data_IF_106959576784
#
_entry.id   IF_106959576784
#
_cell.length_a   1.000
_cell.length_b   1.000
_cell.length_c   1.000
_cell.angle_alpha   90.00
_cell.angle_beta   90.00
_cell.angle_gamma   90.00
#
_symmetry.space_group_name_H-M   'P 1'
#
loop_
_entity.id
_entity.type
_entity.pdbx_description
1 polymer ?
#
# COMPACT_ATOMS: atom_id res chain seq x y z
N UNK A 1 -4.63 24.71 18.52
CA UNK A 1 -4.02 23.39 18.60
C UNK A 1 -4.96 22.27 18.40
N UNK A 2 -5.30 21.48 17.23
CA UNK A 2 -6.22 20.60 17.79
C UNK A 2 -5.13 19.10 17.79
N UNK A 3 -5.14 18.21 18.90
CA UNK A 3 -3.96 17.21 18.95
C UNK A 3 -5.40 15.85 18.27
N UNK A 4 -5.05 15.35 17.58
CA UNK A 4 -6.12 14.73 17.14
C UNK A 4 -5.76 13.22 17.31
N UNK A 5 -6.42 12.24 18.41
CA UNK A 5 -5.98 10.93 18.58
C UNK A 5 -6.51 9.96 17.62
N UNK A 6 -5.29 9.45 16.98
CA UNK A 6 -5.24 7.66 16.13
C UNK A 6 -4.82 6.99 17.40
N UNK A 7 -6.42 6.59 17.95
CA UNK A 7 -6.59 5.15 18.41
C UNK A 7 -5.93 4.02 17.01
N UNK A 8 -4.73 3.28 16.58
CA UNK A 8 -4.61 2.29 16.39
C UNK A 8 -5.19 1.88 16.83
N UNK A 9 -6.31 0.68 16.26
CA UNK A 9 -6.33 -0.38 17.14
C UNK A 9 -5.70 -1.12 16.85
N UNK A 10 -4.83 -1.54 17.95
CA UNK A 10 -3.69 -2.88 18.01
C UNK A 10 -4.28 -4.30 17.71
N UNK A 11 -4.99 -4.42 16.07
CA UNK A 11 -5.16 -5.27 15.63
C UNK A 11 -3.81 -6.26 15.18
N UNK A 12 -2.81 -6.59 16.41
CA UNK A 12 -1.85 -6.68 16.12
C UNK A 12 -1.48 -8.40 16.91
N UNK A 13 -2.58 -8.66 16.79
CA UNK A 13 -2.50 -10.39 17.19
C UNK A 13 -1.88 -10.90 16.13
N UNK A 14 -1.26 -11.97 16.42
CA UNK A 14 0.06 -12.60 15.70
C UNK A 14 -0.83 -13.73 15.56
N UNK A 15 -1.60 -13.29 14.64
CA UNK A 15 -2.11 -14.71 13.59
C UNK A 15 -1.09 -15.26 12.77
N UNK A 16 -0.78 -16.66 12.41
CA UNK A 16 -0.05 -17.36 11.21
C UNK A 16 -1.00 -16.53 10.17
N UNK A 17 -0.31 -15.79 9.46
CA UNK A 17 -0.50 -15.33 8.51
C UNK A 17 -0.81 -16.58 7.21
N UNK A 18 -1.86 -16.67 6.41
CA UNK A 18 -2.50 -17.65 5.41
C UNK A 18 -1.94 -18.09 4.06
N UNK A 19 -0.72 -18.30 4.76
CA UNK A 19 0.44 -18.06 3.00
C UNK A 19 0.16 -19.13 1.95
N UNK A 20 -0.23 -20.19 2.35
CA UNK A 20 -0.93 -21.27 1.17
C UNK A 20 -2.75 -20.60 0.27
N UNK A 21 -3.23 -20.09 1.05
CA UNK A 21 -3.99 -19.44 0.95
C UNK A 21 -4.00 -17.84 0.21
N UNK A 22 -3.05 -17.39 0.27
CA UNK A 22 -2.55 -16.03 -0.22
C UNK A 22 -1.85 -16.08 -1.51
N UNK A 23 -0.67 -17.79 -1.59
CA UNK A 23 -0.68 -18.18 -2.59
C UNK A 23 -1.19 -18.54 -4.14
N UNK A 24 -2.50 -18.75 -3.20
CA UNK A 24 -3.66 -19.08 -4.79
C UNK A 24 -4.34 -17.99 -5.30
N UNK A 25 -3.81 -17.86 -5.84
CA UNK A 25 -4.17 -16.42 -6.99
C UNK A 25 -3.74 -16.79 -8.09
N UNK A 26 -4.20 -16.30 -9.35
CA UNK A 26 -3.82 -16.42 -10.83
C UNK A 26 -2.54 -16.05 -11.02
N UNK A 27 -1.67 -14.66 -10.38
CA UNK A 27 -0.77 -14.15 -10.88
C UNK A 27 0.14 -14.93 -10.29
N UNK A 28 0.22 -15.86 -9.23
CA UNK A 28 1.35 -16.63 -8.67
C UNK A 28 1.14 -17.80 -9.01
N UNK A 29 0.28 -18.29 -10.04
CA UNK A 29 -0.10 -19.62 -10.29
C UNK A 29 1.49 -20.55 -10.74
N UNK A 30 2.26 -19.75 -11.57
CA UNK A 30 3.72 -19.99 -12.15
C UNK A 30 4.30 -20.20 -11.75
N UNK A 31 4.76 -19.50 -10.40
CA UNK A 31 6.07 -19.76 -9.52
C UNK A 31 6.35 -21.26 -9.20
N UNK A 32 7.39 -21.73 -9.20
CA UNK A 32 7.97 -22.63 -8.53
C UNK A 32 8.01 -22.75 -7.13
N UNK A 33 7.68 -24.09 -6.49
CA UNK A 33 7.40 -24.11 -4.94
C UNK A 33 8.90 -23.02 -4.45
N UNK A 34 10.00 -23.29 -4.61
CA UNK A 34 11.06 -22.76 -4.11
C UNK A 34 11.05 -21.07 -4.45
N UNK A 35 10.62 -20.47 -5.56
CA UNK A 35 10.16 -19.13 -5.67
C UNK A 35 8.84 -18.96 -4.54
N UNK A 36 8.08 -19.42 -4.56
CA UNK A 36 7.20 -19.21 -3.61
C UNK A 36 7.28 -19.03 -2.15
N UNK A 37 8.63 -20.11 -1.84
CA UNK A 37 9.03 -20.15 -0.57
C UNK A 37 9.60 -18.80 -0.29
N UNK A 38 10.88 -18.31 -1.18
CA UNK A 38 11.35 -17.14 -1.10
C UNK A 38 10.45 -16.04 -1.06
N UNK A 39 9.07 -15.92 -2.36
CA UNK A 39 8.25 -14.69 -2.14
C UNK A 39 7.66 -14.70 -0.56
N UNK A 40 7.31 -15.57 -0.24
CA UNK A 40 6.52 -15.86 1.41
C UNK A 40 7.76 -14.98 1.98
N UNK A 41 9.00 -15.10 2.23
CA UNK A 41 10.19 -14.92 2.91
C UNK A 41 10.34 -13.35 2.92
N UNK A 42 10.15 -12.55 2.01
CA UNK A 42 10.34 -11.64 1.30
C UNK A 42 8.96 -10.89 1.96
N UNK A 43 7.98 -11.49 2.00
CA UNK A 43 6.43 -10.46 2.30
C UNK A 43 6.41 -10.46 3.64
N UNK A 44 6.84 -11.81 4.26
CA UNK A 44 6.60 -11.58 5.72
C UNK A 44 8.03 -10.30 6.26
N UNK A 45 9.40 -10.34 5.98
CA UNK A 45 9.58 -9.29 6.06
C UNK A 45 9.24 -7.78 5.77
N UNK A 46 8.84 -8.13 4.53
CA UNK A 46 8.06 -6.55 4.31
C UNK A 46 6.78 -6.72 5.23
N UNK A 47 5.80 -6.87 5.65
CA UNK A 47 4.92 -6.85 7.07
C UNK A 47 5.61 -6.54 8.36
N UNK A 48 7.00 -6.89 8.26
CA UNK A 48 8.04 -6.51 9.70
C UNK A 48 8.23 -5.21 9.66
N UNK A 49 8.76 -5.00 8.64
CA UNK A 49 8.95 -3.65 8.26
C UNK A 49 8.66 -2.49 7.34
N UNK A 50 7.00 -2.61 6.76
CA UNK A 50 6.09 -1.54 6.76
C UNK A 50 4.86 -1.99 6.99
N UNK A 51 4.28 -0.70 7.05
CA UNK A 51 3.12 -0.52 8.07
C UNK A 51 2.17 -0.54 6.65
N UNK A 52 0.58 -1.50 6.79
CA UNK A 52 -0.30 -1.59 5.76
C UNK A 52 -1.17 -0.24 6.50
N UNK A 53 -1.76 0.33 6.19
CA UNK A 53 -2.82 1.41 6.91
C UNK A 53 -4.19 1.32 5.42
N UNK A 54 -5.56 0.68 6.48
CA UNK A 54 -6.47 0.45 5.92
C UNK A 54 -7.46 2.08 5.84
N UNK A 55 -7.82 2.63 5.40
CA UNK A 55 -8.28 3.59 5.01
C UNK A 55 -9.67 3.92 4.62
N UNK A 56 -10.78 4.73 5.18
CA UNK A 56 -12.03 4.48 5.25
C UNK A 56 -13.04 3.34 5.19
N UNK A 57 -12.61 2.76 6.48
CA UNK A 57 -13.31 1.37 7.21
C UNK A 57 -13.16 0.24 6.66
N UNK A 58 -11.89 0.77 5.27
CA UNK A 58 -11.77 -0.86 5.14
C UNK A 58 -10.88 -2.06 5.90
N UNK A 59 -11.75 -3.26 5.90
CA UNK A 59 -11.70 -4.25 6.91
C UNK A 59 -10.17 -5.04 6.21
N UNK A 60 -9.31 -4.75 6.53
CA UNK A 60 -7.83 -5.50 6.35
C UNK A 60 -7.86 -6.86 7.15
N UNK A 61 -8.00 -7.81 6.54
CA UNK A 61 -7.79 -8.95 7.38
C UNK A 61 -6.63 -10.01 6.81
N UNK A 62 -6.18 -11.17 7.59
CA UNK A 62 -4.60 -11.93 7.66
C UNK A 62 -4.23 -12.02 6.02
N UNK A 63 -5.50 -12.63 4.87
CA UNK A 63 -5.16 -12.77 3.98
C UNK A 63 -5.09 -12.02 2.79
N UNK A 64 -5.64 -10.86 3.08
CA UNK A 64 -5.48 -9.63 2.51
C UNK A 64 -4.66 -8.60 2.82
N UNK A 65 -3.82 -8.85 3.92
CA UNK A 65 -2.45 -8.50 4.32
C UNK A 65 -1.40 -9.38 3.47
N UNK A 66 -1.58 -10.67 3.58
CA UNK A 66 -0.77 -11.39 3.17
C UNK A 66 -0.34 -11.07 1.54
N UNK A 67 -1.82 -11.56 0.57
CA UNK A 67 -1.46 -11.17 -1.10
C UNK A 67 -0.49 -9.59 -1.14
N UNK A 68 -1.25 -8.55 -0.46
CA UNK A 68 -0.74 -6.96 -0.60
C UNK A 68 1.01 -7.50 -0.78
N UNK A 69 1.27 -8.11 0.75
CA UNK A 69 2.82 -8.15 0.79
C UNK A 69 3.57 -9.24 -0.35
N UNK A 70 2.61 -10.19 -0.87
CA UNK A 70 3.79 -10.85 -1.89
C UNK A 70 3.44 -10.56 -3.26
N UNK A 71 1.85 -9.30 -3.29
CA UNK A 71 1.84 -8.54 -4.59
C UNK A 71 3.17 -7.68 -4.48
N UNK A 72 3.40 -6.68 -3.73
CA UNK A 72 4.88 -6.05 -3.54
C UNK A 72 5.95 -6.19 -3.71
N UNK A 73 6.37 -8.37 -2.88
CA UNK A 73 7.67 -9.13 -3.06
C UNK A 73 7.60 -9.19 -4.43
N UNK A 74 6.66 -9.84 -5.02
CA UNK A 74 6.58 -9.74 -6.60
C UNK A 74 7.92 -9.74 -7.69
N UNK A 75 7.86 -8.55 -7.93
CA UNK A 75 8.82 -7.36 -8.93
C UNK A 75 9.90 -7.74 -8.31
N UNK A 76 10.57 -7.51 -6.98
CA UNK A 76 11.49 -7.66 -6.41
C UNK A 76 12.30 -8.67 -5.51
N UNK A 77 11.53 -9.99 -6.30
CA UNK A 77 12.17 -11.52 -5.94
C UNK A 77 13.78 -11.64 -6.33
N UNK A 78 13.67 -11.45 -6.92
CA UNK A 78 15.56 -11.58 -7.51
C UNK A 78 16.35 -9.76 -7.11
N UNK A 79 15.39 -9.27 -6.94
CA UNK A 79 16.28 -7.88 -7.42
C UNK A 79 17.03 -7.62 -5.31
N UNK A 80 16.06 -8.17 -4.47
CA UNK A 80 16.17 -7.60 -2.61
C UNK A 80 14.73 -6.76 -2.07
N UNK A 81 14.54 -6.56 -1.01
CA UNK A 81 13.54 -5.88 -0.30
C UNK A 81 13.82 -4.34 0.08
N UNK A 82 15.31 -4.24 -0.56
CA UNK A 82 15.88 -3.11 -0.29
C UNK A 82 15.57 -2.13 -1.81
N UNK A 83 14.84 -2.65 -2.15
CA UNK A 83 14.40 -1.76 -3.52
C UNK A 83 12.66 -1.19 -3.18
N UNK A 84 12.46 -1.58 -2.29
CA UNK A 84 11.09 -1.02 -1.16
C UNK A 84 11.26 -0.03 -0.40
N UNK A 85 12.70 0.39 0.04
CA UNK A 85 12.77 1.07 1.54
C UNK A 85 12.90 2.70 0.75
N UNK A 86 12.11 2.78 -0.44
CA UNK A 86 11.47 4.18 -0.32
C UNK A 86 10.63 4.71 0.20
N UNK A 87 9.70 3.90 0.50
CA UNK A 87 9.01 3.80 1.70
C UNK A 87 8.04 3.18 2.83
N UNK A 88 7.55 3.67 3.55
CA UNK A 88 7.17 3.56 4.81
C UNK A 88 6.01 2.58 5.47
N UNK A 89 4.90 2.83 4.74
CA UNK A 89 3.62 3.12 4.50
C UNK A 89 2.67 2.76 3.64
N UNK A 90 1.84 1.77 3.03
CA UNK A 90 0.79 1.58 1.91
C UNK A 90 -0.18 1.68 2.85
N UNK A 91 -0.93 2.78 1.97
CA UNK A 91 -2.17 3.30 2.33
C UNK A 91 -3.31 2.55 1.53
N UNK A 92 -4.71 2.16 2.43
CA UNK A 92 -5.36 1.02 1.35
C UNK A 92 -6.40 1.46 1.41
N UNK A 93 -6.95 1.90 0.30
CA UNK A 93 -8.73 2.47 -0.15
C UNK A 93 -9.57 1.62 -0.72
N UNK A 94 -11.11 1.19 -0.55
CA UNK A 94 -11.72 0.49 -0.66
C UNK A 94 -12.32 0.85 -2.28
N UNK A 95 -12.17 1.99 -2.52
CA UNK A 95 -12.55 2.10 -3.99
C UNK A 95 -11.39 3.29 -4.52
N UNK A 96 -11.26 3.61 -5.77
CA UNK A 96 -10.63 4.39 -6.99
C UNK A 96 -10.98 5.97 -6.33
N UNK A 97 -9.71 6.78 -6.56
CA UNK A 97 -9.98 8.14 -5.74
C UNK A 97 -10.14 8.32 -7.34
N UNK A 98 -10.97 9.77 -7.70
CA UNK A 98 -11.10 10.28 -8.85
C UNK A 98 -10.33 11.93 -8.19
N UNK A 99 -9.20 12.08 -8.68
CA UNK A 99 -8.09 13.85 -7.96
C UNK A 99 -8.91 14.36 -9.32
N UNK A 100 -9.78 15.70 -8.87
CA UNK A 100 -9.70 16.17 -9.70
C UNK A 100 -8.85 17.00 -9.73
N UNK A 101 -7.81 17.25 -10.37
CA UNK A 101 -6.56 18.33 -10.71
C UNK A 101 -6.82 19.26 -10.96
N UNK A 102 -7.49 20.34 -10.38
CA UNK A 102 -7.17 21.80 -10.62
C UNK A 102 -5.83 22.32 -10.91
N UNK A 103 -5.21 22.59 -12.22
CA UNK A 103 -3.85 23.21 -12.21
C UNK A 103 -4.30 24.50 -13.15
N UNK A 104 -4.32 25.49 -12.83
CA UNK A 104 -4.16 26.68 -13.10
C UNK A 104 -2.69 27.52 -13.70
N UNK A 105 -2.59 27.96 -15.00
CA UNK A 105 -1.68 28.12 -15.85
C UNK A 105 -1.08 29.31 -15.79
N UNK A 106 -0.28 29.67 -15.92
CA UNK A 106 0.00 31.32 -15.22
C UNK A 106 -0.50 32.45 -16.66
N UNK A 107 -1.65 31.74 -17.12
CA UNK A 107 -2.26 32.65 -17.74
C UNK A 107 -3.94 32.88 -17.50
N UNK A 108 -4.33 32.00 -15.81
CA UNK A 108 -5.26 32.09 -15.28
C UNK A 108 -6.09 31.14 -15.84
N UNK A 109 -5.71 29.81 -16.82
CA UNK A 109 -6.95 29.28 -17.20
C UNK A 109 -6.70 27.67 -17.12
N UNK A 110 -8.04 27.12 -16.04
CA UNK A 110 -8.37 26.05 -15.06
C UNK A 110 -8.88 24.71 -16.12
N UNK A 111 -7.29 24.10 -15.99
CA UNK A 111 -7.73 22.59 -16.75
C UNK A 111 -8.21 22.05 -16.34
N UNK A 112 -9.22 21.06 -16.27
CA UNK A 112 -9.81 19.90 -15.63
C UNK A 112 -9.32 18.20 -16.66
N UNK A 113 -8.74 17.63 -15.85
CA UNK A 113 -8.46 16.34 -16.62
C UNK A 113 -8.69 15.36 -15.06
N UNK A 114 -9.58 14.51 -14.96
CA UNK A 114 -9.44 13.66 -14.75
C UNK A 114 -8.52 12.41 -14.89
N UNK A 115 -7.51 12.20 -13.77
CA UNK A 115 -6.75 11.17 -13.99
C UNK A 115 -7.20 10.33 -12.82
N UNK A 116 -7.28 9.08 -13.06
CA UNK A 116 -7.27 7.78 -11.87
C UNK A 116 -5.84 7.77 -11.65
N UNK A 117 -5.81 7.78 -10.51
CA UNK A 117 -4.47 7.90 -9.41
C UNK A 117 -4.07 6.67 -8.84
N UNK A 118 -3.60 5.38 -9.51
CA UNK A 118 -3.29 4.26 -9.03
C UNK A 118 -1.85 3.62 -8.80
N UNK A 119 -1.49 3.64 -8.14
CA UNK A 119 -0.20 3.03 -7.88
C UNK A 119 1.32 3.70 -7.73
N UNK A 120 0.75 5.00 -7.20
CA UNK A 120 2.08 6.16 -7.42
C UNK A 120 2.66 6.12 -5.66
N UNK A 121 4.20 6.95 -5.89
CA UNK A 121 4.71 6.77 -4.54
C UNK A 121 5.17 8.51 -4.40
N UNK A 122 4.44 8.79 -3.35
CA UNK A 122 4.35 10.51 -3.11
C UNK A 122 5.71 11.20 -2.22
N UNK A 123 6.97 12.01 -2.58
CA UNK A 123 7.66 12.61 -2.01
C UNK A 123 7.03 13.47 -1.32
N UNK A 124 5.80 13.96 -1.47
CA UNK A 124 5.19 15.22 -0.50
C UNK A 124 3.59 15.14 0.06
N UNK A 125 3.95 15.53 0.93
CA UNK A 125 2.67 15.00 1.50
C UNK A 125 1.12 15.51 1.15
N UNK A 126 -0.18 14.69 0.80
CA UNK A 126 -1.18 14.94 0.26
C UNK A 126 -1.90 16.25 0.59
N UNK A 127 -2.33 16.79 -0.51
CA UNK A 127 -3.48 17.62 -0.26
C UNK A 127 -4.90 17.03 0.51
N UNK A 128 -4.47 15.74 0.70
CA UNK A 128 -6.24 15.40 1.21
C UNK A 128 -6.46 15.27 2.56
N UNK A 129 -7.03 15.92 3.31
CA UNK A 129 -7.48 16.64 4.34
C UNK A 129 -7.21 15.16 5.76
N UNK A 130 -7.41 13.89 4.98
CA UNK A 130 -7.82 12.78 5.45
C UNK A 130 -6.19 12.29 6.45
N UNK A 131 -5.18 13.27 5.49
CA UNK A 131 -3.46 12.56 5.53
C UNK A 131 -2.37 13.59 6.16
N UNK A 132 -3.07 14.32 6.58
CA UNK A 132 -1.82 15.77 7.12
C UNK A 132 -1.55 14.99 8.67
N UNK A 133 -1.41 14.07 9.02
CA UNK A 133 -0.70 13.36 10.15
C UNK A 133 0.50 12.42 9.62
N UNK A 134 0.59 12.17 8.70
CA UNK A 134 1.59 11.23 7.80
C UNK A 134 2.61 12.14 6.98
N UNK A 135 3.78 11.82 8.06
CA UNK A 135 5.16 12.44 7.36
C UNK A 135 6.25 11.54 7.43
N UNK A 136 5.96 10.97 6.00
CA UNK A 136 7.21 10.14 5.36
C UNK A 136 6.19 9.95 3.79
N UNK A 137 7.38 8.98 2.99
CA UNK A 137 7.14 8.60 1.66
C UNK A 137 6.19 7.63 2.04
N UNK A 138 4.71 7.74 0.87
CA UNK A 138 3.92 6.71 0.99
C UNK A 138 3.40 6.44 -0.22
N UNK A 139 3.39 4.94 0.18
CA UNK A 139 2.61 4.05 -1.38
C UNK A 139 1.12 4.06 -0.93
N UNK A 140 0.41 4.33 -2.19
CA UNK A 140 -0.85 4.33 -2.18
C UNK A 140 -1.28 3.24 -3.50
N UNK A 141 -1.86 2.24 -2.21
CA UNK A 141 -2.44 0.69 -3.49
C UNK A 141 -4.39 0.88 -3.14
N UNK A 142 -4.77 -0.14 -4.48
CA UNK A 142 -5.97 -0.17 -4.10
C UNK A 142 -5.90 -1.61 -4.03
N UNK A 143 -7.29 -2.19 -3.37
CA UNK A 143 -7.56 -3.62 -3.68
C UNK A 143 -8.73 -3.71 -4.10
#
# INVERSE_FOLDING_TARGET
MIKWPWKSNDAGQHVALPWDDALAIPVLANLQPDEQSKLIQLADRFLQQKRLVPLQGFELDALKSARIALLFCLPVLELGIEWLDGFHEVLIYPAPFIVDDEWEDDIGLVHNQRVVQSGQSWQQGPHHPQLAGYSGLVRRVRV
#
